data_IF_850459770576
#
_entry.id   IF_850459770576
#
_cell.length_a   1.000
_cell.length_b   1.000
_cell.length_c   1.000
_cell.angle_alpha   90.00
_cell.angle_beta   90.00
_cell.angle_gamma   90.00
#
_symmetry.space_group_name_H-M   'P 1'
#
loop_
_entity.id
_entity.type
_entity.pdbx_description
1 polymer ?
#
# COMPACT_ATOMS: atom_id res chain seq x y z
N UNK A 1 -8.54 -26.43 14.05
CA UNK A 1 -6.98 -25.87 12.53
C UNK A 1 -5.93 -26.36 13.11
N UNK A 2 -5.18 -27.18 12.85
CA UNK A 2 -3.43 -26.80 13.08
C UNK A 2 -3.13 -25.75 13.34
N UNK A 3 -2.04 -25.33 14.40
CA UNK A 3 -1.29 -24.33 14.17
C UNK A 3 -0.34 -24.35 13.32
N UNK A 4 -0.21 -23.59 12.13
CA UNK A 4 1.28 -23.78 11.39
C UNK A 4 2.26 -23.81 11.94
N UNK A 5 2.97 -24.53 11.33
CA UNK A 5 4.16 -25.05 11.83
C UNK A 5 5.56 -25.01 10.82
N UNK A 6 6.32 -24.32 11.12
CA UNK A 6 7.66 -23.71 10.38
C UNK A 6 8.94 -25.53 9.87
N UNK A 7 8.58 -25.48 8.87
CA UNK A 7 9.64 -26.74 8.54
C UNK A 7 10.86 -26.48 8.05
N UNK A 8 11.69 -27.19 8.66
CA UNK A 8 13.19 -26.60 8.01
C UNK A 8 13.06 -27.02 6.46
N UNK A 9 14.16 -26.52 5.86
CA UNK A 9 14.37 -26.43 4.55
C UNK A 9 15.74 -27.07 4.48
N UNK A 10 16.68 -26.40 4.94
CA UNK A 10 17.88 -26.86 5.38
C UNK A 10 19.01 -26.25 6.18
N UNK A 11 19.78 -26.70 6.95
CA UNK A 11 20.59 -26.04 8.26
C UNK A 11 19.79 -24.96 9.03
N UNK A 12 20.03 -24.06 9.00
CA UNK A 12 19.20 -22.87 9.87
C UNK A 12 18.02 -22.55 9.48
N UNK A 13 17.56 -22.57 8.08
CA UNK A 13 16.55 -21.90 7.77
C UNK A 13 15.24 -22.82 7.27
N UNK A 14 14.17 -21.87 7.98
CA UNK A 14 12.89 -22.60 8.04
C UNK A 14 11.76 -22.12 6.92
N UNK A 15 10.64 -22.21 6.64
CA UNK A 15 9.19 -21.93 6.11
C UNK A 15 8.57 -22.65 6.49
N UNK A 16 7.14 -21.96 6.53
CA UNK A 16 5.45 -22.14 6.56
C UNK A 16 5.49 -23.10 5.43
N UNK A 17 5.91 -23.22 4.74
CA UNK A 17 5.24 -24.13 3.60
C UNK A 17 6.68 -25.17 3.08
N UNK A 18 7.74 -24.89 4.08
CA UNK A 18 8.97 -26.24 3.79
C UNK A 18 9.64 -26.65 2.58
N UNK A 19 9.29 -24.95 1.74
CA UNK A 19 9.67 -25.09 0.45
C UNK A 19 10.04 -24.09 0.54
N UNK A 20 11.56 -23.34 -0.96
CA UNK A 20 12.27 -22.77 -1.26
C UNK A 20 11.31 -21.27 -1.83
N UNK A 21 10.32 -22.14 -2.56
CA UNK A 21 9.27 -21.08 -3.03
C UNK A 21 8.48 -20.31 -1.75
N UNK A 22 9.41 -19.77 -0.91
CA UNK A 22 8.53 -19.29 0.34
C UNK A 22 8.52 -17.24 0.16
N UNK A 23 7.63 -16.59 0.16
CA UNK A 23 8.04 -15.12 1.22
C UNK A 23 8.18 -15.05 2.14
N UNK A 24 8.25 -16.44 3.23
CA UNK A 24 8.17 -15.75 4.30
C UNK A 24 9.14 -16.89 4.80
N UNK A 25 10.26 -16.51 5.38
CA UNK A 25 11.35 -17.63 5.81
C UNK A 25 11.71 -17.30 7.12
N UNK A 26 12.26 -18.22 8.26
CA UNK A 26 12.65 -18.37 9.29
C UNK A 26 13.95 -18.33 9.30
N UNK A 27 15.19 -18.00 9.58
CA UNK A 27 16.45 -18.01 9.87
C UNK A 27 16.90 -18.11 11.53
N UNK A 28 16.93 -19.41 11.57
CA UNK A 28 17.77 -19.36 13.02
C UNK A 28 19.41 -18.94 13.32
N UNK A 29 19.32 -18.27 14.07
CA UNK A 29 20.82 -17.61 14.59
C UNK A 29 22.00 -18.91 15.08
N UNK A 30 23.18 -18.84 14.50
CA UNK A 30 24.37 -19.55 14.94
C UNK A 30 24.31 -20.05 16.49
N UNK A 31 24.56 -21.56 16.78
CA UNK A 31 24.59 -21.57 18.08
C UNK A 31 23.36 -22.42 18.70
N UNK A 32 22.11 -21.77 17.79
CA UNK A 32 21.34 -22.85 18.26
C UNK A 32 20.73 -24.08 17.50
N UNK A 33 19.91 -25.16 17.80
CA UNK A 33 19.16 -26.21 17.56
C UNK A 33 17.95 -26.26 17.41
N UNK A 34 16.99 -25.80 16.41
CA UNK A 34 15.36 -26.59 16.76
C UNK A 34 15.50 -27.92 15.90
N UNK A 35 14.66 -28.50 16.13
CA UNK A 35 13.89 -29.96 15.42
C UNK A 35 14.12 -29.33 13.84
N UNK A 36 13.02 -30.59 13.03
CA UNK A 36 12.71 -30.75 11.54
C UNK A 36 11.71 -29.49 11.69
N UNK A 37 10.64 -29.11 12.41
CA UNK A 37 9.71 -28.54 12.61
C UNK A 37 9.49 -27.64 13.95
N UNK A 38 9.24 -26.46 14.09
CA UNK A 38 9.65 -25.41 15.07
C UNK A 38 7.82 -24.73 14.93
N UNK A 39 7.37 -24.51 16.51
CA UNK A 39 6.17 -23.96 16.31
C UNK A 39 6.34 -21.92 16.00
N UNK A 40 5.38 -21.61 15.79
CA UNK A 40 5.05 -20.37 15.62
C UNK A 40 5.38 -19.60 16.75
N UNK A 41 4.92 -19.89 17.50
CA UNK A 41 5.58 -19.71 19.03
C UNK A 41 7.18 -20.09 19.71
N UNK A 42 6.85 -21.02 19.71
CA UNK A 42 8.26 -21.54 19.65
C UNK A 42 9.46 -20.56 19.18
N UNK A 43 9.13 -20.38 17.45
CA UNK A 43 10.32 -19.53 16.78
C UNK A 43 10.02 -18.14 17.55
N UNK A 44 9.37 -17.28 18.01
CA UNK A 44 9.05 -16.01 18.64
C UNK A 44 9.73 -16.12 20.31
N UNK A 45 9.07 -16.61 20.64
CA UNK A 45 9.45 -17.00 22.24
C UNK A 45 10.67 -17.59 22.72
N UNK A 46 11.20 -18.85 22.02
CA UNK A 46 12.09 -19.20 22.61
C UNK A 46 13.37 -19.15 21.80
N UNK A 47 13.48 -19.33 20.54
CA UNK A 47 14.34 -18.94 19.78
C UNK A 47 14.84 -17.74 19.57
N UNK A 48 15.93 -17.27 19.07
CA UNK A 48 16.85 -16.23 18.95
C UNK A 48 16.71 -16.15 17.08
N UNK A 49 15.84 -16.35 16.40
CA UNK A 49 15.90 -15.90 14.85
C UNK A 49 14.86 -15.15 14.64
N UNK A 50 15.50 -14.89 12.54
CA UNK A 50 15.23 -13.26 12.24
C UNK A 50 13.75 -13.86 11.21
N UNK A 51 12.78 -13.44 11.08
CA UNK A 51 11.54 -13.41 9.91
C UNK A 51 12.25 -12.77 8.81
N UNK A 52 12.11 -13.26 7.89
CA UNK A 52 12.92 -12.95 6.29
C UNK A 52 11.65 -12.47 5.79
N UNK A 53 11.39 -11.46 4.62
CA UNK A 53 10.61 -11.19 4.02
C UNK A 53 11.26 -11.34 2.50
N UNK A 54 10.45 -11.93 1.43
CA UNK A 54 11.55 -11.70 -0.05
C UNK A 54 10.34 -11.16 -0.80
N UNK A 55 10.53 -11.30 -1.61
CA UNK A 55 10.17 -10.83 -2.87
C UNK A 55 10.27 -11.79 -4.19
N UNK A 56 10.81 -12.73 -4.47
CA UNK A 56 11.27 -14.02 -5.16
C UNK A 56 11.84 -15.13 -4.37
N UNK A 57 11.87 -16.27 -5.27
CA UNK A 57 12.27 -17.58 -4.70
C UNK A 57 13.41 -17.63 -4.05
N UNK A 58 14.41 -18.39 -3.35
CA UNK A 58 15.60 -18.53 -3.33
C UNK A 58 15.77 -19.62 -4.09
N UNK A 59 17.15 -19.22 -5.19
CA UNK A 59 17.46 -20.42 -5.92
C UNK A 59 18.15 -20.73 -5.60
N UNK A 60 19.81 -20.33 -4.79
CA UNK A 60 20.61 -21.27 -4.33
C UNK A 60 20.51 -21.04 -2.51
N UNK A 61 20.42 -21.96 -2.11
CA UNK A 61 20.48 -22.12 -0.83
C UNK A 61 21.17 -21.99 -0.12
N UNK A 62 22.42 -22.92 -0.48
CA UNK A 62 23.87 -23.06 0.24
C UNK A 62 24.51 -21.29 0.48
N UNK A 63 24.44 -20.54 -0.79
CA UNK A 63 24.82 -18.78 -0.81
C UNK A 63 23.62 -18.54 -0.05
N UNK A 64 22.88 -19.33 -0.30
CA UNK A 64 21.77 -17.87 0.66
C UNK A 64 21.96 -18.12 2.10
N UNK A 65 22.16 -19.39 2.54
CA UNK A 65 22.57 -19.18 4.13
C UNK A 65 23.76 -18.88 4.79
N UNK A 66 24.92 -18.99 3.67
CA UNK A 66 26.27 -18.52 3.66
C UNK A 66 25.74 -16.85 3.64
N UNK A 67 25.13 -16.59 3.20
CA UNK A 67 25.32 -14.48 2.68
C UNK A 67 24.20 -14.07 3.86
N UNK A 68 22.89 -14.70 4.62
CA UNK A 68 22.66 -14.44 5.73
C UNK A 68 23.02 -14.75 6.90
N UNK A 69 23.90 -15.94 7.01
CA UNK A 69 24.11 -15.92 8.25
C UNK A 69 25.49 -14.56 8.35
N UNK A 70 26.52 -14.40 7.51
CA UNK A 70 27.22 -13.12 7.62
C UNK A 70 26.96 -11.82 7.30
N UNK A 71 25.47 -11.66 6.25
CA UNK A 71 25.02 -10.46 6.65
C UNK A 71 24.36 -9.77 8.06
N UNK A 72 23.68 -11.13 8.93
CA UNK A 72 23.51 -11.21 10.76
C UNK A 72 24.25 -11.10 11.60
N UNK A 73 25.60 -11.65 10.83
CA UNK A 73 26.96 -11.38 12.11
C UNK A 73 27.29 -9.76 12.14
N UNK A 74 26.93 -8.84 11.81
CA UNK A 74 27.62 -7.51 11.73
C UNK A 74 26.56 -7.02 12.82
N UNK A 75 27.70 -6.39 13.89
CA UNK A 75 26.65 -5.99 15.42
C UNK A 75 25.82 -5.19 15.03
N UNK A 76 25.90 -4.36 13.43
CA UNK A 76 24.73 -3.62 13.61
C UNK A 76 23.48 -4.15 13.34
N UNK A 77 22.78 -5.34 13.36
CA UNK A 77 21.85 -6.34 13.15
C UNK A 77 21.94 -6.98 14.28
N UNK A 78 22.61 -6.91 15.73
CA UNK A 78 22.18 -8.02 16.56
C UNK A 78 20.53 -7.79 17.09
N UNK A 79 20.23 -7.09 17.01
CA UNK A 79 19.01 -6.84 17.62
C UNK A 79 17.25 -6.93 16.68
N UNK A 80 17.91 -7.51 15.03
CA UNK A 80 17.02 -7.85 14.09
C UNK A 80 16.40 -8.58 14.45
N UNK A 81 14.97 -9.06 14.45
CA UNK A 81 14.17 -9.55 13.85
C UNK A 81 13.31 -10.05 12.73
N UNK A 82 12.76 -8.77 12.09
CA UNK A 82 12.23 -8.84 10.95
C UNK A 82 13.49 -8.34 9.88
N UNK A 83 13.18 -9.15 8.58
CA UNK A 83 14.05 -7.99 7.66
C UNK A 83 13.41 -8.60 5.83
N UNK A 84 12.85 -7.68 5.41
CA UNK A 84 12.39 -7.39 4.06
C UNK A 84 13.89 -7.20 3.11
N UNK A 85 13.94 -8.52 2.75
CA UNK A 85 15.33 -8.79 1.84
C UNK A 85 14.84 -8.64 0.13
N UNK A 86 15.83 -7.04 -0.58
CA UNK A 86 15.33 -6.84 -1.91
C UNK A 86 15.35 -7.83 -3.17
N UNK A 87 16.41 -8.70 -2.68
CA UNK A 87 17.06 -9.30 -3.83
C UNK A 87 17.78 -10.98 -2.50
N UNK A 88 17.03 -11.79 -2.70
CA UNK A 88 17.42 -12.94 -1.91
C UNK A 88 18.82 -13.70 -2.78
N UNK A 89 18.86 -13.99 -4.08
CA UNK A 89 19.46 -14.51 -4.82
C UNK A 89 20.82 -13.40 -5.50
N UNK A 90 21.32 -12.11 -4.88
CA UNK A 90 22.44 -11.62 -5.35
C UNK A 90 23.58 -12.35 -5.34
N UNK A 91 24.26 -12.61 -6.30
CA UNK A 91 25.11 -13.22 -6.28
C UNK A 91 26.56 -13.09 -5.90
N UNK A 92 26.72 -11.81 -5.33
CA UNK A 92 27.67 -11.31 -4.56
C UNK A 92 27.55 -11.86 -2.90
N UNK A 93 26.50 -12.22 -2.51
CA UNK A 93 25.96 -12.47 -1.24
C UNK A 93 26.04 -11.21 -0.40
N UNK A 94 25.27 -10.11 -1.28
CA UNK A 94 25.83 -8.63 -0.50
C UNK A 94 23.82 -8.20 -0.05
N UNK A 95 23.29 -8.48 0.88
CA UNK A 95 22.10 -8.19 1.21
C UNK A 95 21.27 -6.79 1.87
N UNK A 96 20.47 -6.18 0.83
CA UNK A 96 19.79 -4.63 1.33
C UNK A 96 18.76 -4.81 1.70
N UNK A 97 18.51 -4.41 2.38
CA UNK A 97 16.91 -4.83 3.35
C UNK A 97 16.38 -3.46 4.53
N UNK A 98 15.16 -3.57 4.64
CA UNK A 98 14.58 -3.06 5.51
C UNK A 98 14.44 -4.10 6.64
N UNK A 99 14.85 -3.39 7.76
CA UNK A 99 15.29 -4.30 9.27
C UNK A 99 14.25 -3.09 9.83
N UNK A 100 13.65 -4.15 10.68
CA UNK A 100 12.91 -3.95 12.64
C UNK A 100 13.73 -4.58 13.30
N UNK A 101 14.35 -4.29 14.18
CA UNK A 101 14.82 -4.46 15.46
C UNK A 101 14.21 -4.24 16.84
N UNK A 102 14.16 -5.57 17.61
CA UNK A 102 13.38 -5.53 18.29
C UNK A 102 14.19 -5.42 19.89
N UNK A 103 13.85 -5.71 20.65
CA UNK A 103 13.69 -5.67 22.11
C UNK A 103 13.39 -6.50 22.93
N UNK A 104 13.31 -7.11 24.53
CA UNK A 104 12.53 -7.70 25.07
C UNK A 104 12.98 -7.55 26.33
N UNK A 105 12.68 -6.21 27.40
CA UNK A 105 12.26 -6.92 28.87
C UNK A 105 11.52 -7.28 29.27
N UNK A 106 10.40 -7.48 28.89
CA UNK A 106 9.21 -7.83 29.47
C UNK A 106 8.22 -8.20 28.25
N UNK A 107 7.98 -7.87 27.08
CA UNK A 107 7.63 -8.53 26.13
C UNK A 107 8.09 -7.88 24.92
N UNK A 108 8.00 -8.05 23.69
CA UNK A 108 9.01 -7.20 22.61
C UNK A 108 8.59 -6.20 21.92
N UNK A 109 9.22 -5.05 22.17
CA UNK A 109 9.16 -4.51 21.46
C UNK A 109 10.36 -3.77 20.02
N UNK A 110 10.01 -2.22 19.15
CA UNK A 110 10.56 -2.05 18.52
C UNK A 110 11.63 -1.70 18.99
N UNK A 111 12.97 -1.70 18.86
CA UNK A 111 14.04 -0.73 19.71
C UNK A 111 14.43 0.93 19.24
N UNK A 112 14.04 0.74 18.13
CA UNK A 112 14.29 2.36 17.25
C UNK A 112 13.68 2.49 16.12
N UNK A 113 13.16 3.79 15.99
CA UNK A 113 12.00 4.22 14.84
C UNK A 113 12.38 3.80 13.46
N UNK A 114 11.22 3.02 12.78
CA UNK A 114 11.82 2.38 11.72
C UNK A 114 10.59 3.38 10.81
N UNK A 115 11.16 3.56 9.65
CA UNK A 115 10.74 4.12 8.32
C UNK A 115 10.81 3.41 7.45
N UNK A 116 9.49 2.95 7.02
CA UNK A 116 9.65 2.09 5.55
C UNK A 116 9.09 3.25 4.71
N UNK A 117 10.25 3.67 3.00
CA UNK A 117 9.33 4.66 2.49
C UNK A 117 8.96 3.86 1.29
N UNK A 118 7.88 4.66 0.44
CA UNK A 118 7.20 4.58 -0.94
C UNK A 118 7.55 5.67 -1.38
N UNK A 119 8.46 6.05 -1.83
CA UNK A 119 9.54 7.40 -2.01
C UNK A 119 8.49 9.01 -1.21
N UNK A 120 7.69 9.61 -1.29
CA UNK A 120 7.17 11.03 -0.90
C UNK A 120 6.21 10.41 0.14
N UNK A 121 5.46 9.19 0.73
CA UNK A 121 4.85 8.49 1.71
C UNK A 121 5.57 7.75 1.99
N UNK A 122 5.23 7.61 3.13
CA UNK A 122 5.97 6.87 4.50
C UNK A 122 5.20 6.17 5.29
N UNK A 123 5.75 4.66 5.69
CA UNK A 123 5.18 4.57 7.24
C UNK A 123 6.18 4.58 8.23
N UNK A 124 5.94 5.43 8.86
CA UNK A 124 6.92 5.10 10.74
C UNK A 124 6.00 4.50 11.59
N UNK A 125 7.11 3.46 11.82
CA UNK A 125 6.53 2.75 13.48
C UNK A 125 8.10 3.50 14.49
N UNK A 126 7.00 3.87 15.34
CA UNK A 126 7.60 4.40 16.25
C UNK A 126 8.88 3.19 17.57
N UNK A 127 9.49 3.69 18.08
CA UNK A 127 10.25 3.09 19.47
C UNK A 127 9.50 2.91 20.57
N UNK A 128 9.49 1.62 21.17
CA UNK A 128 8.46 1.16 22.40
C UNK A 128 6.90 0.81 21.95
N UNK A 129 6.98 0.71 20.77
CA UNK A 129 5.46 -0.21 20.22
C UNK A 129 5.29 -1.77 20.54
N UNK A 130 4.43 -2.34 20.93
CA UNK A 130 4.65 -3.56 21.48
C UNK A 130 4.21 -4.24 20.26
N UNK A 131 5.22 -5.16 19.93
CA UNK A 131 4.99 -6.81 19.28
C UNK A 131 4.42 -7.92 19.57
N UNK A 132 3.42 -8.33 19.34
CA UNK A 132 3.04 -9.44 19.27
C UNK A 132 2.83 -10.79 18.71
N UNK A 133 2.47 -12.34 18.57
CA UNK A 133 2.61 -13.16 17.36
C UNK A 133 0.47 -13.27 17.53
N UNK A 134 -0.19 -12.96 16.43
CA UNK A 134 -1.24 -13.62 16.72
C UNK A 134 -1.35 -15.45 15.84
N UNK A 135 -1.51 -16.18 16.89
CA UNK A 135 -1.26 -17.81 16.30
C UNK A 135 -2.89 -17.90 15.68
N UNK A 136 -3.77 -17.38 16.36
CA UNK A 136 -5.11 -17.67 15.16
C UNK A 136 -4.84 -17.25 13.69
N UNK A 137 -4.50 -16.27 13.28
CA UNK A 137 -4.24 -15.20 12.08
C UNK A 137 -3.03 -15.53 11.50
N UNK A 138 -2.05 -16.04 12.26
CA UNK A 138 -0.99 -15.89 11.16
C UNK A 138 -0.13 -14.70 10.82
N UNK A 139 -0.18 -13.81 12.23
CA UNK A 139 0.76 -12.18 11.58
C UNK A 139 1.34 -11.81 12.68
N UNK A 140 2.07 -11.21 12.66
CA UNK A 140 2.35 -10.50 13.98
C UNK A 140 1.64 -9.17 14.02
N UNK A 141 1.69 -8.26 14.95
CA UNK A 141 0.88 -7.06 15.29
C UNK A 141 1.60 -5.90 16.21
N UNK A 142 1.58 -4.85 15.80
CA UNK A 142 2.22 -4.03 16.00
C UNK A 142 1.13 -2.97 16.88
N UNK A 143 1.27 -2.85 17.99
CA UNK A 143 0.43 -1.89 18.48
C UNK A 143 0.54 -0.34 19.37
N UNK A 144 0.29 0.97 19.04
CA UNK A 144 0.57 1.90 19.76
C UNK A 144 1.03 1.97 21.74
N UNK A 145 0.15 0.88 21.91
CA UNK A 145 -0.29 0.51 23.23
C UNK A 145 -0.61 2.07 23.58
N UNK A 146 0.29 2.36 24.79
CA UNK A 146 0.59 3.95 26.04
C UNK A 146 0.88 5.17 24.57
N UNK A 147 1.54 4.83 23.71
CA UNK A 147 2.48 5.74 23.05
C UNK A 147 1.71 5.99 21.64
N UNK A 148 -0.14 7.05 21.95
CA UNK A 148 -0.86 7.13 20.82
C UNK A 148 -0.11 8.05 19.94
N UNK A 149 -0.44 7.78 18.31
CA UNK A 149 0.29 8.06 17.28
C UNK A 149 2.04 7.95 17.11
N UNK A 150 2.37 6.78 17.78
CA UNK A 150 3.65 5.71 17.04
C UNK A 150 3.80 5.08 15.88
N UNK A 151 2.84 4.84 15.62
CA UNK A 151 2.46 4.50 13.98
C UNK A 151 1.64 5.37 13.21
N UNK A 152 2.09 6.17 12.36
CA UNK A 152 1.54 6.59 11.76
C UNK A 152 2.15 6.99 9.90
N UNK A 153 1.43 7.50 8.91
CA UNK A 153 2.04 8.09 7.64
C UNK A 153 2.69 9.32 7.54
N UNK A 154 4.30 9.20 6.99
CA UNK A 154 4.77 10.44 6.49
C UNK A 154 4.63 10.82 5.06
N UNK A 155 3.95 12.01 5.00
CA UNK A 155 3.99 12.20 2.96
C UNK A 155 4.92 13.54 2.94
N UNK A 156 5.05 13.84 1.54
CA UNK A 156 5.99 15.05 1.09
C UNK A 156 6.95 14.89 1.74
N UNK A 157 8.37 13.89 1.69
CA UNK A 157 9.17 13.51 1.72
C UNK A 157 9.45 13.94 2.89
N UNK A 158 8.31 13.51 4.35
CA UNK A 158 8.99 13.86 5.61
C UNK A 158 8.57 15.07 6.15
N UNK A 159 7.26 15.85 5.46
CA UNK A 159 7.13 17.15 5.43
C UNK A 159 5.93 17.54 6.47
N UNK A 160 4.92 16.77 6.48
CA UNK A 160 3.90 16.14 7.19
C UNK A 160 3.72 14.93 7.70
N UNK A 161 3.01 14.88 8.64
CA UNK A 161 2.62 13.89 9.38
C UNK A 161 1.09 13.96 9.70
N UNK A 162 0.92 12.35 9.37
CA UNK A 162 -0.54 11.99 9.14
C UNK A 162 -1.15 10.85 10.11
N UNK A 163 -1.14 10.93 11.61
CA UNK A 163 -1.75 10.24 12.44
C UNK A 163 -3.39 9.55 12.06
N UNK A 164 -3.21 9.10 10.88
CA UNK A 164 -4.72 8.32 10.64
C UNK A 164 -4.47 6.72 10.53
N UNK A 165 -3.09 5.79 10.93
CA UNK A 165 -3.00 4.73 11.32
C UNK A 165 -3.82 4.57 12.66
N UNK A 166 -4.74 3.42 12.43
CA UNK A 166 -5.46 2.64 13.82
C UNK A 166 -4.25 2.13 14.54
N UNK A 167 -4.75 1.96 16.37
CA UNK A 167 -4.03 1.63 16.94
C UNK A 167 -2.87 0.34 16.61
N UNK A 168 -3.26 -0.52 15.44
CA UNK A 168 -3.38 -1.71 15.24
C UNK A 168 -2.27 -2.22 13.35
N UNK A 169 -1.05 -2.41 13.91
CA UNK A 169 -0.18 -2.73 12.41
C UNK A 169 -0.14 -4.08 12.42
N UNK A 170 -0.58 -4.72 11.65
CA UNK A 170 -0.33 -6.17 11.13
C UNK A 170 0.90 -6.64 10.37
N UNK A 171 1.50 -7.64 10.10
CA UNK A 171 2.70 -8.15 9.33
C UNK A 171 1.96 -9.71 9.49
N UNK A 172 1.17 -9.76 7.81
CA UNK A 172 1.09 -11.17 7.36
C UNK A 172 2.01 -12.58 7.32
N UNK A 173 2.52 -13.71 7.52
CA UNK A 173 3.11 -14.42 7.47
C UNK A 173 2.72 -15.87 6.53
N UNK A 174 1.33 -15.56 5.84
CA UNK A 174 1.15 -16.06 5.01
C UNK A 174 0.57 -15.61 3.68
N UNK A 175 -0.04 -16.64 2.89
CA UNK A 175 -0.91 -16.10 1.43
C UNK A 175 -0.30 -14.48 0.79
N UNK A 176 -0.58 -13.71 -0.12
CA UNK A 176 -0.16 -13.54 -1.10
C UNK A 176 0.65 -11.84 -0.45
N UNK A 177 0.03 -11.55 0.99
CA UNK A 177 -0.12 -10.44 1.79
C UNK A 177 1.14 -10.64 2.10
N UNK A 178 2.12 -12.09 2.55
CA UNK A 178 2.93 -11.81 3.76
C UNK A 178 3.85 -11.09 3.60
N UNK A 179 4.29 -10.71 4.43
CA UNK A 179 5.24 -9.14 4.88
C UNK A 179 4.80 -8.13 4.41
N UNK A 180 3.57 -8.17 3.80
CA UNK A 180 2.76 -6.44 4.06
C UNK A 180 2.13 -5.92 5.02
N UNK A 181 2.76 -4.82 5.22
CA UNK A 181 2.26 -3.34 6.50
C UNK A 181 0.66 -3.33 6.07
N UNK A 182 0.19 -4.13 7.37
CA UNK A 182 -1.45 -3.71 6.71
C UNK A 182 -1.81 -3.37 8.18
N UNK A 183 -2.45 -2.44 7.76
CA UNK A 183 -3.05 -1.08 8.56
C UNK A 183 -4.70 -0.12 8.63
N UNK A 184 -5.42 -0.40 9.37
CA UNK A 184 -6.76 0.75 8.94
C UNK A 184 -6.27 2.04 8.97
N UNK A 185 -6.77 3.04 8.04
CA UNK A 185 -6.85 4.17 8.00
C UNK A 185 -8.28 4.89 8.09
N UNK A 186 -8.66 5.76 8.67
CA UNK A 186 -9.60 6.93 8.54
C UNK A 186 -9.46 8.34 7.96
N UNK A 187 -10.23 8.83 6.56
CA UNK A 187 -9.66 9.95 5.64
C UNK A 187 -10.62 10.35 5.96
N UNK A 188 -10.43 11.92 6.59
CA UNK A 188 -10.89 13.25 5.91
C UNK A 188 -10.57 13.96 4.30
N UNK A 189 -11.89 14.28 4.39
CA UNK A 189 -11.35 15.50 3.04
C UNK A 189 -10.07 16.04 3.19
N UNK A 190 -9.60 17.17 3.97
CA UNK A 190 -8.00 17.73 3.71
C UNK A 190 -7.37 16.42 3.91
N UNK A 191 -7.28 15.32 4.34
CA UNK A 191 -6.18 13.64 4.20
C UNK A 191 -6.21 13.23 2.88
N UNK A 192 -7.31 13.10 2.22
CA UNK A 192 -7.29 13.30 0.92
C UNK A 192 -6.51 14.39 -0.51
N UNK A 193 -6.47 15.05 0.22
CA UNK A 193 -5.60 16.28 -0.85
C UNK A 193 -4.30 15.96 0.09
N UNK A 194 -4.11 15.64 0.89
CA UNK A 194 -2.78 15.68 1.59
C UNK A 194 -1.89 14.50 1.33
N UNK A 195 -2.77 13.05 0.85
CA UNK A 195 -2.96 12.00 0.34
C UNK A 195 -2.20 11.74 -1.49
N UNK A 196 -2.31 12.71 -1.93
CA UNK A 196 -2.72 13.56 -3.46
C UNK A 196 -3.82 12.48 -4.19
N UNK A 197 -4.45 12.18 -3.48
CA UNK A 197 -5.79 11.70 -4.11
C UNK A 197 -6.20 12.22 -5.23
N UNK A 198 -6.25 11.08 -6.70
CA UNK A 198 -6.99 11.54 -7.57
C UNK A 198 -6.48 11.34 -8.79
N UNK A 199 -6.75 11.34 -10.30
CA UNK A 199 -7.07 11.24 -11.37
C UNK A 199 -5.95 12.64 -11.77
N UNK A 200 -4.75 12.35 -12.93
CA UNK A 200 -4.32 13.05 -12.89
C UNK A 200 -3.91 13.06 -15.07
N UNK A 201 -3.50 14.34 -15.17
CA UNK A 201 -3.61 14.38 -16.91
C UNK A 201 -2.23 15.61 -16.41
N UNK A 202 -1.50 15.22 -17.68
CA UNK A 202 0.25 15.54 -17.52
C UNK A 202 0.03 16.51 -19.00
N UNK A 203 0.57 17.39 -18.81
CA UNK A 203 0.43 18.60 -19.92
C UNK A 203 2.45 19.39 -19.85
N UNK A 204 2.65 19.91 -21.40
CA UNK A 204 3.95 20.17 -21.13
C UNK A 204 3.99 21.55 -20.56
N UNK A 205 4.55 21.82 -19.09
CA UNK A 205 4.99 22.86 -18.85
C UNK A 205 5.46 24.23 -19.71
N UNK A 206 5.09 24.98 -19.70
CA UNK A 206 4.92 26.58 -20.61
C UNK A 206 6.53 27.09 -20.79
N UNK A 207 6.71 27.35 -19.36
CA UNK A 207 8.10 27.54 -18.61
C UNK A 207 9.05 27.20 -18.82
N UNK A 208 9.65 25.76 -19.33
CA UNK A 208 10.22 24.74 -19.19
C UNK A 208 10.39 23.63 -20.55
N UNK A 209 9.13 24.32 -21.47
CA UNK A 209 9.23 22.90 -22.84
C UNK A 209 10.55 22.48 -23.48
N UNK A 210 11.86 23.15 -23.25
CA UNK A 210 12.61 22.66 -24.14
C UNK A 210 13.48 22.07 -22.84
N UNK A 211 13.53 21.44 -21.77
CA UNK A 211 13.58 20.47 -21.04
C UNK A 211 12.38 19.36 -20.56
N UNK A 212 11.62 19.00 -21.56
CA UNK A 212 10.87 18.61 -21.34
C UNK A 212 9.76 17.94 -20.17
N UNK A 213 9.83 19.29 -19.49
CA UNK A 213 9.40 19.39 -17.53
C UNK A 213 7.76 19.29 -18.05
N UNK A 214 7.15 18.61 -17.01
CA UNK A 214 5.48 18.79 -17.05
C UNK A 214 4.84 19.31 -16.13
N UNK A 215 3.81 19.71 -16.18
CA UNK A 215 2.76 20.15 -15.23
C UNK A 215 1.85 19.20 -14.64
N UNK A 216 1.43 19.03 -13.74
CA UNK A 216 0.65 17.65 -13.31
C UNK A 216 -0.84 18.33 -12.78
N UNK A 217 -2.22 18.12 -13.32
CA UNK A 217 -3.21 18.40 -12.89
C UNK A 217 -3.89 17.43 -12.46
N UNK A 218 -4.23 18.19 -10.96
CA UNK A 218 -5.02 16.90 -10.40
C UNK A 218 -6.42 17.55 -10.59
N UNK A 219 -7.25 16.15 -10.43
CA UNK A 219 -8.65 15.82 -10.53
C UNK A 219 -9.01 15.14 -9.48
N UNK A 220 -9.79 15.55 -8.66
CA UNK A 220 -10.05 15.15 -7.06
C UNK A 220 -11.48 14.61 -7.56
N UNK A 221 -11.44 12.77 -7.33
CA UNK A 221 -12.66 12.23 -7.58
C UNK A 221 -13.81 12.07 -6.11
N UNK A 222 -13.02 12.01 -4.79
CA UNK A 222 -13.89 11.53 -3.91
C UNK A 222 -14.26 13.31 -3.42
N UNK A 223 -15.40 13.58 -2.54
CA UNK A 223 -15.66 14.50 -1.74
C UNK A 223 -16.96 13.63 -0.85
N UNK A 224 -16.31 13.57 0.45
CA UNK A 224 -16.37 12.30 1.42
C UNK A 224 -17.41 13.49 2.46
N UNK A 225 -18.45 13.22 2.73
CA UNK A 225 -19.48 13.83 3.65
C UNK A 225 -18.70 13.83 5.04
N UNK A 226 -18.48 11.99 5.23
CA UNK A 226 -18.31 11.09 6.12
C UNK A 226 -16.57 10.46 6.26
N UNK A 227 -15.73 10.36 7.07
CA UNK A 227 -14.91 9.74 7.28
C UNK A 227 -14.33 7.98 6.19
N UNK A 228 -13.69 8.35 5.06
CA UNK A 228 -13.70 7.01 4.68
C UNK A 228 -12.55 6.46 5.04
N UNK A 229 -12.95 5.00 5.26
CA UNK A 229 -12.16 3.94 5.35
C UNK A 229 -11.65 3.09 4.80
N UNK A 230 -10.42 2.63 5.18
CA UNK A 230 -9.25 2.20 4.22
C UNK A 230 -8.96 1.06 5.02
N UNK A 231 -7.99 -0.03 4.29
CA UNK A 231 -7.05 -0.74 4.73
C UNK A 231 -5.92 -0.86 3.73
N UNK A 232 -4.95 0.23 4.79
CA UNK A 232 -3.65 -0.02 3.72
C UNK A 232 -3.56 -1.24 3.89
N UNK A 233 -2.51 -1.81 3.15
CA UNK A 233 -1.60 -2.76 2.62
C UNK A 233 -0.23 -2.64 2.25
N UNK A 234 0.69 -2.46 2.67
CA UNK A 234 2.17 -1.45 1.99
C UNK A 234 2.84 -2.84 2.15
N UNK A 235 3.55 -3.00 0.58
CA UNK A 235 4.48 -3.73 0.44
C UNK A 235 6.08 -3.51 0.68
N UNK A 236 7.06 -3.25 1.56
CA UNK A 236 7.92 -3.06 1.54
C UNK A 236 9.41 -3.36 0.61
N UNK A 237 9.03 -4.40 -0.71
CA UNK A 237 9.60 -4.69 -1.29
C UNK A 237 9.62 -4.77 -2.63
N UNK A 238 8.20 -4.54 -3.13
CA UNK A 238 7.47 -3.30 -4.31
C UNK A 238 6.07 -2.35 -4.07
N UNK A 239 6.57 -1.36 -4.21
CA UNK A 239 5.70 -0.13 -3.87
C UNK A 239 5.25 -0.25 -5.27
N UNK A 240 5.11 -0.56 -6.15
CA UNK A 240 4.24 -0.60 -7.28
C UNK A 240 3.63 -1.42 -7.65
N UNK A 241 3.78 -2.62 -7.25
CA UNK A 241 2.51 -3.89 -7.01
C UNK A 241 1.29 -3.37 -6.66
N UNK A 242 0.44 -3.53 -7.37
CA UNK A 242 -0.85 -3.09 -7.32
C UNK A 242 -1.36 -4.30 -6.27
N UNK A 243 -1.02 -5.35 -6.70
CA UNK A 243 -1.49 -6.64 -5.82
C UNK A 243 -0.92 -6.53 -4.58
N UNK A 244 0.20 -5.68 -3.47
CA UNK A 244 0.48 -5.78 -2.95
C UNK A 244 0.50 -4.31 -1.88
N UNK A 245 0.78 -3.54 -2.45
CA UNK A 245 0.68 -1.53 -2.36
C UNK A 245 -0.22 -0.91 -3.08
N UNK A 246 -1.46 -1.42 -1.78
CA UNK A 246 -2.71 -0.24 -2.17
C UNK A 246 -3.52 0.15 -0.73
N UNK A 247 -3.97 1.32 -0.78
CA UNK A 247 -5.55 0.95 0.26
C UNK A 247 -6.75 0.71 -0.27
N UNK A 248 -7.44 -0.43 -0.11
CA UNK A 248 -8.12 -0.67 -0.07
C UNK A 248 -9.45 -0.35 0.61
N UNK A 249 -10.56 0.25 0.12
CA UNK A 249 -12.19 0.64 0.28
C UNK A 249 -12.63 -0.52 1.48
N UNK A 250 -12.48 -1.74 1.49
CA UNK A 250 -12.96 -3.03 1.80
C UNK A 250 -11.99 -3.57 2.83
N UNK A 251 -12.00 -3.66 4.39
CA UNK A 251 -11.81 -4.54 4.44
C UNK A 251 -12.19 -5.95 4.95
N UNK A 252 -11.36 -7.22 4.23
CA UNK A 252 -11.95 -8.37 4.68
C UNK A 252 -12.42 -9.00 5.71
N UNK A 253 -11.68 -8.11 7.00
CA UNK A 253 -12.51 -9.07 8.14
C UNK A 253 -13.63 -7.89 8.97
N UNK A 254 -13.77 -7.02 8.13
CA UNK A 254 -15.15 -6.13 8.76
C UNK A 254 -15.79 -5.26 6.45
N UNK A 255 -15.90 -5.96 6.47
CA UNK A 255 -16.72 -5.87 4.57
C UNK A 255 -17.67 -5.15 5.06
N UNK A 256 -17.63 -3.46 5.24
CA UNK A 256 -18.28 -2.24 5.18
C UNK A 256 -18.17 -1.64 4.12
N UNK A 257 -19.00 -1.70 2.69
CA UNK A 257 -19.20 -0.85 1.85
C UNK A 257 -19.81 0.48 1.89
N UNK A 258 -19.15 1.17 1.84
CA UNK A 258 -19.25 2.96 2.11
C UNK A 258 -19.59 4.02 0.38
N UNK A 259 -21.12 4.02 0.75
CA UNK A 259 -21.01 4.98 -0.42
C UNK A 259 -20.80 6.35 -0.47
N UNK A 260 -19.91 6.90 -1.55
CA UNK A 260 -18.78 7.99 -1.09
C UNK A 260 -19.10 9.00 -2.38
N UNK A 261 -19.89 9.98 -1.92
CA UNK A 261 -20.11 11.00 -2.76
C UNK A 261 -18.53 11.79 -3.27
N UNK A 262 -18.80 11.79 -5.19
CA UNK A 262 -17.83 11.97 -5.95
C UNK A 262 -17.98 13.81 -6.38
N UNK A 263 -16.81 13.93 -6.98
CA UNK A 263 -16.73 15.32 -7.59
C UNK A 263 -17.43 15.30 -9.31
N UNK A 264 -17.95 13.85 -9.37
CA UNK A 264 -18.80 13.40 -10.80
C UNK A 264 -19.88 14.59 -10.80
N UNK A 265 -20.26 14.97 -11.55
CA UNK A 265 -22.33 15.32 -11.53
C UNK A 265 -22.53 14.90 -12.94
N UNK A 266 -23.87 14.84 -13.25
CA UNK A 266 -24.65 14.73 -14.43
C UNK A 266 -24.76 16.11 -14.82
N UNK A 267 -25.08 15.86 -16.11
CA UNK A 267 -25.39 17.23 -16.95
C UNK A 267 -26.50 17.64 -16.05
N UNK A 268 -26.62 17.97 -15.32
CA UNK A 268 -27.84 18.85 -14.43
C UNK A 268 -27.09 19.47 -13.00
N UNK A 269 -26.10 19.02 -13.18
CA UNK A 269 -24.91 19.15 -11.89
C UNK A 269 -25.44 18.31 -10.45
N UNK A 270 -25.82 17.61 -10.79
CA UNK A 270 -26.37 16.78 -9.86
C UNK A 270 -25.24 15.62 -9.57
N UNK A 271 -24.81 15.70 -8.18
CA UNK A 271 -23.49 14.57 -7.96
C UNK A 271 -23.83 13.28 -7.90
N UNK A 272 -22.98 12.31 -8.11
CA UNK A 272 -23.22 11.02 -8.10
C UNK A 272 -22.41 10.58 -7.03
N UNK A 273 -22.81 9.35 -6.52
CA UNK A 273 -21.97 8.58 -5.50
C UNK A 273 -21.53 7.54 -6.27
N UNK A 274 -20.48 7.12 -5.91
CA UNK A 274 -19.55 5.58 -6.19
C UNK A 274 -19.45 4.66 -4.43
N UNK A 275 -19.78 3.35 -4.70
CA UNK A 275 -20.22 2.41 -4.24
C UNK A 275 -18.88 1.50 -4.41
N UNK A 276 -17.99 1.41 -3.85
CA UNK A 276 -16.55 0.66 -3.79
C UNK A 276 -17.19 -0.92 -3.97
N UNK A 277 -16.13 -1.67 -5.55
CA UNK A 277 -16.30 -3.58 -5.30
C UNK A 277 -15.70 -3.72 -4.92
N UNK A 278 -15.41 -4.87 -4.76
CA UNK A 278 -14.29 -6.32 -4.28
C UNK A 278 -12.98 -5.79 -4.81
N UNK A 279 -12.97 -5.43 -5.77
CA UNK A 279 -11.37 -4.72 -6.55
C UNK A 279 -11.07 -3.63 -6.31
N UNK A 280 -11.89 -2.51 -5.79
CA UNK A 280 -11.76 -1.02 -5.78
C UNK A 280 -10.31 -0.59 -4.71
N UNK A 281 -9.99 -0.07 -4.67
CA UNK A 281 -8.64 0.63 -3.92
C UNK A 281 -7.94 1.70 -4.45
N UNK A 282 -7.35 2.34 -3.69
CA UNK A 282 -6.27 3.14 -4.07
C UNK A 282 -5.09 2.53 -4.69
N UNK A 283 -3.99 3.08 -5.65
CA UNK A 283 -2.51 2.49 -5.85
C UNK A 283 -1.64 3.63 -5.97
N UNK A 284 -0.30 3.58 -5.63
CA UNK A 284 0.67 4.07 -5.85
C UNK A 284 0.90 4.39 -7.42
N UNK A 285 1.00 5.38 -7.78
CA UNK A 285 1.49 6.00 -9.28
C UNK A 285 2.36 7.09 -9.35
N UNK A 286 3.65 6.74 -10.59
CA UNK A 286 4.42 7.66 -10.26
C UNK A 286 3.75 9.32 -10.77
N UNK A 287 4.27 10.07 -10.08
CA UNK A 287 3.81 11.76 -10.92
C UNK A 287 4.80 12.37 -11.69
N UNK A 288 5.12 11.91 -12.44
CA UNK A 288 6.27 12.12 -13.79
C UNK A 288 6.35 14.03 -13.74
N UNK A 289 7.92 14.39 -13.49
CA UNK A 289 7.79 15.68 -13.81
C UNK A 289 8.42 16.21 -14.75
N UNK A 290 8.60 14.72 -15.80
CA UNK A 290 9.40 15.28 -16.55
C UNK A 290 8.77 13.84 -17.65
N UNK A 291 9.11 13.85 -19.54
CA UNK A 291 8.33 13.20 -20.37
C UNK A 291 8.97 11.85 -20.05
N UNK A 292 10.43 11.70 -19.83
CA UNK A 292 11.14 10.64 -19.25
C UNK A 292 10.46 10.45 -17.79
N UNK A 293 10.62 9.02 -17.36
CA UNK A 293 10.10 8.52 -16.47
C UNK A 293 11.80 8.59 -15.49
N UNK A 294 11.71 9.27 -13.98
CA UNK A 294 12.57 9.39 -13.38
C UNK A 294 12.52 8.49 -11.96
N UNK A 295 13.53 7.77 -11.74
CA UNK A 295 13.42 6.81 -10.33
C UNK A 295 13.24 7.90 -9.29
N UNK A 296 13.41 8.72 -9.17
CA UNK A 296 13.20 10.05 -7.53
C UNK A 296 11.59 10.97 -8.23
N UNK A 297 10.59 10.63 -9.04
CA UNK A 297 9.61 11.13 -9.30
C UNK A 297 8.68 11.09 -7.89
N UNK A 298 8.13 11.57 -7.78
CA UNK A 298 7.21 11.53 -6.54
C UNK A 298 5.78 10.61 -6.97
N UNK A 299 5.21 10.14 -6.23
CA UNK A 299 4.25 9.17 -6.32
C UNK A 299 3.26 9.52 -5.55
N UNK A 300 1.74 9.32 -6.35
CA UNK A 300 -0.05 9.52 -6.05
C UNK A 300 -0.89 8.57 -6.05
N UNK A 301 -1.82 8.89 -4.93
CA UNK A 301 -2.77 7.77 -5.09
C UNK A 301 -3.53 8.39 -6.11
N UNK A 302 -3.93 6.92 -6.89
CA UNK A 302 -5.00 7.22 -7.82
C UNK A 302 -6.12 6.10 -7.56
N UNK A 303 -6.91 5.52 -8.12
CA UNK A 303 -8.42 4.94 -8.02
C UNK A 303 -7.97 3.62 -8.58
N UNK A 304 -8.24 2.34 -8.25
CA UNK A 304 -7.92 1.45 -9.42
C UNK A 304 -9.20 0.49 -9.04
N UNK A 305 -10.08 -0.14 -9.98
CA UNK A 305 -11.25 -0.83 -9.86
C UNK A 305 -12.41 -0.59 -9.78
N UNK A 306 -13.40 -1.14 -9.41
CA UNK A 306 -14.86 -0.75 -9.81
C UNK A 306 -15.64 -0.44 -8.74
N UNK A 307 -16.41 0.77 -9.30
CA UNK A 307 -17.71 1.50 -8.53
C UNK A 307 -18.56 1.51 -9.02
N UNK A 308 -19.96 1.21 -8.43
CA UNK A 308 -21.15 1.41 -8.89
C UNK A 308 -21.26 2.51 -8.63
N UNK A 309 -22.35 3.34 -9.31
CA UNK A 309 -22.32 4.55 -9.67
C UNK A 309 -23.96 4.33 -8.96
N UNK A 310 -24.11 5.79 -7.95
CA UNK A 310 -25.80 6.03 -7.82
C UNK A 310 -25.94 7.57 -7.88
N UNK A 311 -27.38 7.67 -8.62
CA UNK A 311 -27.43 8.97 -8.61
C UNK A 311 -29.13 9.29 -7.94
N UNK A 312 -29.02 10.36 -7.72
CA UNK A 312 -30.42 11.01 -6.69
C UNK A 312 -31.72 10.51 -7.96
N UNK A 313 -32.64 9.88 -6.88
CA UNK A 313 -34.29 9.31 -6.99
C UNK A 313 -34.41 10.62 -8.06
N UNK A 314 -35.06 9.98 -9.18
CA UNK A 314 -35.93 10.95 -10.23
C UNK A 314 -35.62 11.45 -11.11
N UNK A 315 -34.57 11.06 -11.72
CA UNK A 315 -34.30 12.17 -13.43
C UNK A 315 -35.09 11.08 -13.89
N UNK A 316 -35.59 11.05 -14.66
CA UNK A 316 -36.51 11.20 -15.91
C UNK A 316 -35.54 11.93 -17.24
N UNK A 317 -35.19 10.41 -17.97
CA UNK A 317 -35.10 10.62 -19.60
C UNK A 317 -35.87 11.99 -20.24
N UNK A 318 -35.31 12.98 -21.04
CA UNK A 318 -36.11 13.98 -21.60
C UNK A 318 -36.78 13.45 -22.72
N UNK A 319 -36.25 12.22 -23.66
CA UNK A 319 -37.10 11.61 -24.81
C UNK A 319 -36.52 10.17 -24.48
N UNK A 320 -37.53 9.33 -25.23
CA UNK A 320 -37.42 7.85 -25.37
C UNK A 320 -36.34 7.67 -26.37
N UNK A 321 -35.61 6.50 -25.55
CA UNK A 321 -34.02 6.29 -26.36
C UNK A 321 -33.04 7.44 -25.60
N UNK A 322 -33.47 8.48 -24.92
CA UNK A 322 -32.11 9.02 -24.75
C UNK A 322 -31.52 8.57 -23.05
N UNK A 323 -30.13 8.63 -22.74
CA UNK A 323 -29.59 8.15 -21.75
C UNK A 323 -30.44 8.77 -20.66
N UNK A 324 -30.68 8.35 -19.61
CA UNK A 324 -31.08 9.32 -18.54
C UNK A 324 -30.57 9.22 -17.34
N UNK A 325 -28.77 8.83 -17.50
CA UNK A 325 -27.83 9.20 -16.65
C UNK A 325 -27.08 9.96 -17.52
N UNK A 326 -26.73 11.36 -17.72
CA UNK A 326 -25.38 11.72 -18.43
C UNK A 326 -24.34 12.46 -17.77
N UNK A 327 -23.20 11.34 -17.25
CA UNK A 327 -22.06 11.67 -16.08
C UNK A 327 -20.84 12.50 -17.29
N UNK A 328 -20.72 13.71 -16.78
CA UNK A 328 -19.34 15.07 -17.29
C UNK A 328 -18.59 13.88 -16.89
N UNK A 329 -17.36 13.83 -18.14
CA UNK A 329 -16.38 12.84 -17.91
C UNK A 329 -15.22 13.94 -18.75
N UNK A 330 -14.95 14.94 -19.16
CA UNK A 330 -14.23 15.65 -20.06
C UNK A 330 -14.00 17.07 -19.47
N UNK A 331 -12.70 17.67 -19.30
CA UNK A 331 -12.32 19.19 -19.17
C UNK A 331 -12.61 19.98 -19.72
N UNK A 332 -13.77 19.79 -20.91
CA UNK A 332 -14.50 20.89 -21.44
C UNK A 332 -15.83 20.98 -20.35
N UNK A 333 -16.61 20.14 -20.04
CA UNK A 333 -17.97 19.94 -19.48
C UNK A 333 -18.47 19.77 -20.27
N UNK A 334 -18.13 19.61 -22.01
CA UNK A 334 -19.56 18.97 -22.91
C UNK A 334 -19.54 17.31 -22.97
N UNK A 335 -18.12 16.96 -22.96
CA UNK A 335 -17.69 14.96 -23.20
C UNK A 335 -18.82 15.04 -21.67
N UNK A 336 -19.46 13.87 -22.29
CA UNK A 336 -20.46 12.97 -21.36
C UNK A 336 -20.76 11.61 -21.55
N UNK A 337 -20.79 10.77 -20.37
CA UNK A 337 -20.91 9.78 -20.59
C UNK A 337 -22.36 9.04 -20.71
N UNK A 338 -23.07 8.44 -21.29
CA UNK A 338 -24.62 8.36 -21.46
C UNK A 338 -24.91 6.91 -20.68
N UNK A 339 -25.62 6.87 -20.04
CA UNK A 339 -26.29 5.55 -19.45
C UNK A 339 -27.84 5.34 -19.87
N UNK A 340 -28.36 4.38 -20.26
CA UNK A 340 -29.56 3.84 -20.77
C UNK A 340 -30.94 3.70 -19.37
N UNK A 341 -29.91 2.78 -18.35
CA UNK A 341 -30.33 2.39 -17.10
C UNK A 341 -29.97 2.98 -16.14
N UNK A 342 -30.86 3.70 -14.90
CA UNK A 342 -30.59 4.01 -13.55
C UNK A 342 -30.07 2.71 -12.52
N UNK A 343 -29.99 1.85 -12.65
CA UNK A 343 -29.35 0.79 -12.25
C UNK A 343 -28.42 0.34 -12.33
N UNK A 344 -27.59 -0.43 -11.47
CA UNK A 344 -26.13 -1.12 -12.04
C UNK A 344 -25.14 -0.26 -13.62
N UNK A 345 -25.35 0.59 -12.80
CA UNK A 345 -24.28 1.56 -13.66
C UNK A 345 -22.56 1.27 -13.15
N UNK A 346 -21.62 0.92 -13.30
CA UNK A 346 -20.56 1.23 -13.03
C UNK A 346 -19.28 2.06 -13.80
N UNK A 347 -18.65 2.44 -13.02
CA UNK A 347 -17.32 2.99 -13.46
C UNK A 347 -16.11 2.42 -12.98
N UNK A 348 -15.25 1.81 -14.14
CA UNK A 348 -13.99 0.94 -13.76
C UNK A 348 -12.57 2.66 -14.05
N UNK A 349 -12.02 2.33 -12.80
CA UNK A 349 -10.44 3.27 -13.03
C UNK A 349 -9.80 2.00 -13.19
N UNK A 350 -8.69 1.94 -14.36
CA UNK A 350 -7.76 1.64 -14.89
C UNK A 350 -6.41 2.86 -14.24
N UNK A 351 -5.46 2.13 -13.48
CA UNK A 351 -4.41 2.53 -13.07
C UNK A 351 -3.54 2.58 -14.34
N UNK A 352 -1.99 3.32 -14.50
CA UNK A 352 -1.25 3.67 -15.50
C UNK A 352 -1.72 4.19 -17.01
N UNK A 353 -2.80 4.14 -17.57
CA UNK A 353 -3.06 4.44 -18.77
C UNK A 353 -2.43 5.98 -18.77
N UNK A 354 -2.68 6.48 -20.36
CA UNK A 354 -1.93 7.32 -20.98
C UNK A 354 -2.58 8.83 -20.52
N UNK A 355 -2.08 9.27 -19.86
CA UNK A 355 -2.23 10.58 -19.13
C UNK A 355 -2.09 11.95 -20.15
N UNK A 356 -0.84 11.78 -20.81
CA UNK A 356 -0.28 13.08 -21.13
C UNK A 356 -1.07 13.91 -22.61
N UNK A 357 -1.43 15.15 -22.22
CA UNK A 357 -2.12 15.87 -22.65
C UNK A 357 -1.45 16.32 -23.73
N UNK A 358 -0.88 16.03 -25.01
CA UNK A 358 -0.26 16.60 -25.87
C UNK A 358 -1.36 17.86 -26.84
N UNK A 359 -0.81 19.09 -26.77
CA UNK A 359 -1.48 20.14 -26.82
C UNK A 359 -2.82 20.68 -26.02
N UNK A 360 -2.77 20.40 -24.79
CA UNK A 360 -3.73 21.22 -23.45
C UNK A 360 -2.84 22.68 -23.62
N UNK A 361 -3.83 23.59 -24.15
CA UNK A 361 -3.29 24.75 -24.02
C UNK A 361 -3.86 25.59 -22.63
N UNK A 362 -2.98 25.30 -21.60
CA UNK A 362 -3.58 26.41 -19.84
C UNK A 362 -4.11 27.44 -20.88
N UNK A 363 -5.37 28.41 -20.62
CA UNK A 363 -5.63 29.57 -20.65
C UNK A 363 -5.01 30.46 -19.71
N UNK A 364 -4.00 31.58 -19.85
CA UNK A 364 -3.90 31.91 -19.12
C UNK A 364 -4.64 33.26 -18.59
N UNK A 365 -5.83 33.21 -18.55
CA UNK A 365 -6.58 33.95 -17.61
C UNK A 365 -7.62 33.52 -16.69
N UNK A 366 -7.64 32.05 -16.76
CA UNK A 366 -8.17 31.79 -15.37
C UNK A 366 -7.81 31.10 -14.69
N UNK A 367 -7.05 31.75 -13.53
CA UNK A 367 -6.63 31.97 -12.43
C UNK A 367 -7.84 31.92 -11.10
N UNK A 368 -8.43 31.15 -11.22
CA UNK A 368 -9.68 31.58 -10.13
C UNK A 368 -9.61 31.06 -8.50
#
# INVERSE_FOLDING_TARGET
>A
MLTPTLKQISGPLYSLTGTLATKVAYFLRSGQAAGSELSLVDSWEKYSGCYIFLNQPIINQTLFNTAIQFFLSDPAYSDVRFVWLTNPNDAGGRFYGEVLKTYRPDSYKVKEVKIFDFHNLACLIGKDTAISLNTAKNWFEITTGNTPKSIHLIIKRGQTKLYLVNTLLRIPLLGDQAGCLQFGVSLREADLDSLDIGLRLFIDNKDYIKFNYLDSLRYPIFNPETNISLLANLDPLDQFNYARTFFSFLDPENPNTQEIKSYFCTNLGEQIKLTPQSDAKLVLTSRRSAKAQDSNDAVYLTPSGRFTISTPANIVPPLPNSPVIRLICGTSGIEYLGSKDTSNNVIEFLPDQRAYASGYKVNPSNDL
#
